data_IF_352591698527
#
_entry.id   IF_352591698527
#
_cell.length_a   1.000
_cell.length_b   1.000
_cell.length_c   1.000
_cell.angle_alpha   90.00
_cell.angle_beta   90.00
_cell.angle_gamma   90.00
#
_symmetry.space_group_name_H-M   'P 1'
#
loop_
_entity.id
_entity.type
_entity.pdbx_description
1 polymer ?
#
# COMPACT_ATOMS: atom_id res chain seq x y z
N UNK A 1 -17.31 -10.67 10.44
CA UNK A 1 -16.50 -10.83 11.63
C UNK A 1 -15.74 -12.52 10.59
N UNK A 2 -14.32 -12.21 11.06
CA UNK A 2 -13.41 -12.93 10.57
C UNK A 2 -13.40 -14.27 10.90
N UNK A 3 -13.22 -15.64 10.21
CA UNK A 3 -13.21 -17.14 11.00
C UNK A 3 -12.03 -17.01 11.90
N UNK A 4 -11.94 -18.05 12.58
CA UNK A 4 -10.86 -18.28 13.47
C UNK A 4 -9.76 -18.50 12.28
N UNK A 5 -9.72 -19.46 11.56
CA UNK A 5 -8.82 -20.23 10.15
C UNK A 5 -8.10 -18.60 9.62
N UNK A 6 -8.81 -18.02 9.35
CA UNK A 6 -9.05 -15.99 8.73
C UNK A 6 -7.33 -15.41 10.65
N UNK A 7 -7.74 -15.31 11.25
CA UNK A 7 -7.38 -14.99 12.59
C UNK A 7 -6.38 -15.55 12.67
N UNK A 8 -6.02 -17.02 12.32
CA UNK A 8 -4.63 -17.98 12.70
C UNK A 8 -3.34 -17.68 11.75
N UNK A 9 -4.49 -17.13 10.40
CA UNK A 9 -3.70 -17.29 9.37
C UNK A 9 -2.79 -15.74 9.28
N UNK A 10 -3.16 -14.61 9.91
CA UNK A 10 -2.32 -13.34 10.22
C UNK A 10 -1.92 -13.95 11.41
N UNK A 11 -1.94 -13.85 12.46
CA UNK A 11 -1.32 -14.52 13.56
C UNK A 11 -0.17 -15.48 12.74
N UNK A 12 0.12 -16.20 12.13
CA UNK A 12 1.11 -17.11 12.12
C UNK A 12 1.90 -16.68 10.25
N UNK A 13 1.27 -16.05 9.22
CA UNK A 13 2.38 -15.55 8.21
C UNK A 13 2.11 -13.98 8.14
N UNK A 14 1.49 -12.98 8.88
CA UNK A 14 1.65 -11.87 8.58
C UNK A 14 0.42 -11.08 7.57
N UNK A 15 -0.83 -11.93 7.05
CA UNK A 15 -1.52 -11.54 6.65
C UNK A 15 -2.91 -12.48 6.37
N UNK A 16 -4.01 -11.81 6.22
CA UNK A 16 -5.44 -12.49 5.31
C UNK A 16 -5.64 -12.28 4.20
N UNK A 17 -6.14 -13.13 3.32
CA UNK A 17 -7.12 -12.85 1.72
C UNK A 17 -8.32 -13.20 2.46
N UNK A 18 -9.61 -12.35 2.29
CA UNK A 18 -10.97 -12.45 2.09
C UNK A 18 -11.18 -12.41 0.48
N UNK A 19 -11.40 -13.55 0.38
CA UNK A 19 -11.95 -13.64 -1.16
C UNK A 19 -13.66 -13.04 -1.56
N UNK A 20 -14.11 -12.46 -2.46
CA UNK A 20 -14.93 -11.85 -3.28
C UNK A 20 -15.56 -10.83 -2.42
N UNK A 21 -14.54 -10.26 -2.11
CA UNK A 21 -15.17 -9.29 -0.43
C UNK A 21 -15.82 -8.19 -1.24
N UNK A 22 -15.94 -7.54 -2.67
CA UNK A 22 -16.34 -6.98 -3.08
C UNK A 22 -17.65 -7.83 -4.14
N UNK A 23 -19.09 -7.54 -4.02
CA UNK A 23 -19.54 -7.98 -5.60
C UNK A 23 -19.21 -7.79 -6.88
N UNK A 24 -19.39 -8.13 -7.90
CA UNK A 24 -19.07 -7.78 -9.59
C UNK A 24 -19.28 -6.57 -9.60
N UNK A 25 -20.56 -5.79 -9.40
CA UNK A 25 -21.05 -4.85 -9.78
C UNK A 25 -20.37 -3.83 -8.64
N UNK A 26 -19.88 -4.08 -7.36
CA UNK A 26 -19.53 -2.60 -6.83
C UNK A 26 -17.76 -2.66 -6.99
N UNK A 27 -17.61 -3.86 -7.48
CA UNK A 27 -16.02 -3.54 -7.78
C UNK A 27 -15.57 -2.98 -9.55
N UNK A 28 -16.78 -3.19 -10.27
CA UNK A 28 -17.12 -2.20 -11.71
C UNK A 28 -16.63 -0.72 -10.54
N UNK A 29 -17.39 -0.39 -9.81
CA UNK A 29 -17.89 0.87 -9.34
C UNK A 29 -16.30 1.11 -8.88
N UNK A 30 -16.14 0.65 -8.30
CA UNK A 30 -14.63 0.62 -7.71
C UNK A 30 -13.57 1.08 -8.63
N UNK A 31 -13.59 0.10 -9.99
CA UNK A 31 -12.59 0.27 -11.02
C UNK A 31 -13.23 1.60 -12.03
N UNK A 32 -14.23 1.72 -11.73
CA UNK A 32 -14.48 3.13 -12.94
C UNK A 32 -14.40 4.46 -11.89
N UNK A 33 -14.06 4.14 -10.68
CA UNK A 33 -13.81 5.55 -9.81
C UNK A 33 -12.41 5.35 -9.84
N UNK A 34 -11.63 4.54 -9.96
CA UNK A 34 -10.35 4.58 -9.21
C UNK A 34 -9.44 5.22 -11.40
N UNK A 35 -10.49 4.51 -12.16
CA UNK A 35 -9.94 5.33 -13.35
C UNK A 35 -10.07 7.03 -13.77
N UNK A 36 -11.41 7.26 -13.14
CA UNK A 36 -12.00 8.91 -12.78
C UNK A 36 -10.52 9.63 -11.83
N UNK A 37 -10.08 8.71 -11.02
CA UNK A 37 -9.06 9.20 -9.72
C UNK A 37 -7.77 9.38 -10.78
N UNK A 38 -7.45 8.59 -11.84
CA UNK A 38 -6.23 8.50 -12.57
C UNK A 38 -6.13 9.54 -13.41
N UNK A 39 -7.54 10.21 -13.93
CA UNK A 39 -7.24 11.70 -14.88
C UNK A 39 -7.37 12.80 -14.19
N UNK A 40 -7.20 12.74 -12.84
CA UNK A 40 -6.98 14.17 -12.40
C UNK A 40 -5.86 15.09 -12.37
N UNK A 41 -5.67 15.82 -12.66
CA UNK A 41 -4.64 16.72 -12.76
C UNK A 41 -4.15 16.85 -11.58
N UNK A 42 -2.28 17.39 -11.13
CA UNK A 42 -1.58 17.55 -10.24
C UNK A 42 -2.58 18.24 -9.34
N UNK A 43 -2.54 18.72 -8.19
CA UNK A 43 -2.62 19.19 -7.12
C UNK A 43 -1.92 19.63 -5.96
N UNK A 44 -1.66 21.28 -5.96
CA UNK A 44 -0.64 21.51 -5.05
C UNK A 44 -0.90 21.52 -3.41
N UNK A 45 -2.33 21.30 -3.24
CA UNK A 45 -2.58 21.03 -1.47
C UNK A 45 -3.94 20.04 -1.53
N UNK A 46 -4.24 19.58 -2.33
CA UNK A 46 -5.21 18.15 -2.36
C UNK A 46 -4.63 17.31 -2.02
N UNK A 47 -4.57 16.34 -2.97
CA UNK A 47 -3.75 15.16 -3.30
C UNK A 47 -2.44 15.47 -3.05
N UNK A 48 -1.46 13.86 -3.37
CA UNK A 48 -0.07 14.10 -3.89
C UNK A 48 -0.33 13.00 -4.85
N UNK A 49 0.56 13.62 -6.02
CA UNK A 49 0.13 12.53 -7.42
C UNK A 49 1.93 12.29 -7.79
N UNK A 50 2.22 10.99 -8.22
CA UNK A 50 3.76 10.60 -8.46
C UNK A 50 3.84 10.12 -9.32
N UNK A 51 4.80 10.47 -10.83
CA UNK A 51 5.04 9.64 -12.11
C UNK A 51 5.97 9.05 -12.44
N UNK A 52 6.11 7.69 -13.14
CA UNK A 52 7.41 7.03 -13.36
C UNK A 52 7.44 7.42 -14.56
N UNK A 53 8.47 7.07 -16.30
CA UNK A 53 8.69 6.94 -17.23
C UNK A 53 8.72 5.49 -17.49
N UNK A 54 8.25 4.99 -18.54
CA UNK A 54 8.20 3.84 -19.23
C UNK A 54 9.53 3.30 -20.22
N UNK A 55 9.60 2.32 -20.52
CA UNK A 55 10.97 1.99 -21.43
C UNK A 55 10.82 3.27 -22.75
N UNK A 56 9.90 3.12 -23.25
CA UNK A 56 9.56 4.02 -24.12
C UNK A 56 9.20 5.66 -24.06
N UNK A 57 9.91 5.83 -22.56
CA UNK A 57 9.70 7.06 -22.09
C UNK A 57 8.40 7.81 -22.33
N UNK A 58 7.26 7.48 -22.12
CA UNK A 58 6.29 7.83 -21.77
C UNK A 58 6.02 8.24 -20.05
N UNK A 59 5.70 9.28 -19.95
CA UNK A 59 5.28 9.47 -18.44
C UNK A 59 3.46 8.66 -18.10
N UNK A 60 3.74 7.91 -17.36
CA UNK A 60 2.77 7.48 -17.03
C UNK A 60 2.25 7.98 -15.36
N UNK A 61 1.17 7.36 -14.65
CA UNK A 61 0.96 7.84 -12.95
C UNK A 61 1.29 6.14 -12.65
N UNK A 62 2.14 6.82 -11.34
CA UNK A 62 2.73 5.45 -10.40
C UNK A 62 1.75 5.78 -9.53
N UNK A 63 1.09 6.40 -8.81
CA UNK A 63 0.89 6.64 -7.31
C UNK A 63 0.26 7.87 -7.05
N UNK A 64 -1.27 7.64 -6.60
CA UNK A 64 -1.51 8.75 -5.87
C UNK A 64 -1.77 8.37 -4.38
N UNK A 65 -1.73 9.55 -3.34
CA UNK A 65 -1.75 9.29 -2.14
C UNK A 65 -3.16 10.62 -1.35
N UNK A 66 -3.90 10.59 -0.55
CA UNK A 66 -4.78 11.76 -0.20
C UNK A 66 -5.90 11.97 -0.51
N UNK A 67 -6.19 11.13 -1.65
CA UNK A 67 -6.93 11.25 -2.43
C UNK A 67 -8.50 11.42 -1.95
N UNK A 68 -8.78 10.28 -1.05
CA UNK A 68 -10.63 9.03 -1.15
C UNK A 68 -11.30 10.72 -0.29
N UNK A 69 -10.70 11.95 0.32
CA UNK A 69 -11.36 12.59 0.28
C UNK A 69 -11.88 13.58 -0.10
N UNK A 70 -11.55 13.63 -1.39
CA UNK A 70 -12.05 14.51 -2.38
C UNK A 70 -12.62 13.51 -3.83
N UNK A 71 -13.19 12.55 -3.55
CA UNK A 71 -14.25 11.49 -4.17
C UNK A 71 -14.74 10.88 -3.39
N UNK A 72 -15.86 11.45 -3.36
CA UNK A 72 -17.07 11.38 -2.25
C UNK A 72 -17.34 9.69 -2.55
N UNK A 73 -18.13 9.09 -4.12
CA UNK A 73 -18.76 8.85 -4.05
C UNK A 73 -17.87 6.63 -3.85
N UNK A 74 -16.45 6.92 -4.22
CA UNK A 74 -15.29 6.31 -3.55
C UNK A 74 -15.07 6.05 -2.35
N UNK A 75 -14.77 6.77 -1.36
CA UNK A 75 -15.33 7.20 -0.10
C UNK A 75 -16.06 6.70 0.74
N UNK A 76 -17.24 6.36 0.41
CA UNK A 76 -18.78 6.19 1.29
C UNK A 76 -18.58 4.63 0.46
N UNK A 77 -17.98 4.15 -0.53
CA UNK A 77 -18.36 2.67 -0.90
C UNK A 77 -17.15 1.89 -0.18
N UNK A 78 -16.03 2.51 0.42
CA UNK A 78 -14.93 1.70 0.76
C UNK A 78 -14.93 2.16 2.67
N UNK A 79 -15.28 3.23 3.01
CA UNK A 79 -15.58 3.65 4.46
C UNK A 79 -16.61 3.50 5.17
N UNK A 80 -18.00 4.06 4.30
CA UNK A 80 -19.24 3.23 5.06
C UNK A 80 -19.52 2.58 5.13
N UNK A 81 -19.20 0.96 4.39
CA UNK A 81 -19.05 -0.29 4.88
C UNK A 81 -18.12 -0.65 6.03
N UNK A 82 -18.95 -0.86 6.80
CA UNK A 82 -18.18 -1.29 8.21
C UNK A 82 -17.23 -2.65 8.01
N UNK A 83 -17.41 -3.65 7.37
CA UNK A 83 -17.28 -4.78 7.13
C UNK A 83 -15.22 -4.69 7.03
N UNK A 84 -14.79 -3.83 6.45
CA UNK A 84 -13.26 -3.67 6.15
C UNK A 84 -12.92 -2.85 7.62
N UNK A 85 -13.59 -1.87 8.13
CA UNK A 85 -13.46 -1.84 9.72
C UNK A 85 -12.97 -2.74 10.65
N UNK A 86 -14.70 -3.59 10.76
CA UNK A 86 -14.63 -4.67 11.39
C UNK A 86 -13.61 -5.49 11.50
N UNK A 87 -12.85 -5.98 10.15
CA UNK A 87 -12.29 -6.97 10.01
C UNK A 87 -10.80 -6.48 10.42
N UNK A 88 -10.33 -5.07 10.21
CA UNK A 88 -9.20 -4.36 10.65
C UNK A 88 -9.23 -4.49 12.35
N UNK A 89 -10.25 -4.12 12.67
CA UNK A 89 -10.44 -3.65 14.22
C UNK A 89 -10.32 -5.61 15.04
N UNK A 90 -10.82 -6.42 14.47
CA UNK A 90 -10.55 -7.77 14.94
C UNK A 90 -9.15 -8.15 14.75
N UNK A 91 -8.58 -8.19 13.55
CA UNK A 91 -7.29 -8.36 13.56
C UNK A 91 -6.15 -7.35 14.52
N UNK A 92 -6.63 -6.00 14.54
CA UNK A 92 -5.70 -5.37 15.49
C UNK A 92 -6.11 -5.22 17.08
N UNK A 93 -6.93 -6.11 17.65
CA UNK A 93 -7.65 -6.77 18.79
C UNK A 93 -8.05 -4.97 19.44
N UNK A 94 -8.45 -4.27 18.81
CA UNK A 94 -8.88 -2.81 19.76
C UNK A 94 -9.46 -1.70 18.20
N UNK A 95 -10.12 -1.02 18.63
CA UNK A 95 -10.77 -0.02 17.48
C UNK A 95 -9.44 0.57 16.76
N UNK A 96 -9.91 0.65 15.72
CA UNK A 96 -8.77 1.44 14.40
C UNK A 96 -9.38 2.52 14.06
N UNK A 97 -7.99 3.89 13.64
CA UNK A 97 -8.76 4.63 12.50
C UNK A 97 -7.43 4.83 11.28
N UNK A 98 -8.35 5.03 10.28
CA UNK A 98 -7.59 5.45 9.11
C UNK A 98 -6.60 6.17 8.86
N UNK A 99 -5.25 5.95 8.55
CA UNK A 99 -3.90 6.78 8.64
C UNK A 99 -3.56 7.53 7.91
N UNK A 100 -4.15 6.72 6.43
CA UNK A 100 -3.79 6.92 4.72
C UNK A 100 -4.75 6.31 4.26
N UNK A 101 -4.34 6.65 3.03
CA UNK A 101 -4.54 5.98 1.94
C UNK A 101 -3.46 5.74 0.73
N UNK A 102 -3.86 5.02 -0.43
CA UNK A 102 -3.09 5.50 -1.53
C UNK A 102 -3.85 4.40 -2.89
N UNK A 103 -3.40 4.88 -3.86
CA UNK A 103 -3.25 4.23 -4.83
C UNK A 103 -2.25 3.76 -5.89
N UNK A 104 -2.23 2.49 -6.40
CA UNK A 104 -0.91 1.75 -6.98
C UNK A 104 -0.98 1.58 -8.51
N UNK A 105 -0.37 2.44 -9.25
CA UNK A 105 -0.86 1.48 -10.57
C UNK A 105 0.33 1.00 -11.36
N UNK A 106 0.59 -0.27 -11.31
CA UNK A 106 1.06 -1.06 -12.27
C UNK A 106 0.96 -1.54 -13.37
N UNK A 107 0.93 -0.26 -13.99
CA UNK A 107 0.72 -0.37 -15.57
C UNK A 107 1.69 -0.97 -16.50
N UNK A 108 1.54 -1.72 -17.54
CA UNK A 108 2.19 -2.29 -18.33
C UNK A 108 3.59 -1.32 -18.65
N UNK A 109 5.27 -2.08 -18.42
CA UNK A 109 6.22 -1.62 -18.53
C UNK A 109 6.36 -0.73 -17.45
N UNK A 110 5.64 -0.56 -16.39
CA UNK A 110 6.21 0.09 -14.72
C UNK A 110 7.25 -0.65 -14.08
N UNK A 111 7.88 -0.34 -12.86
CA UNK A 111 8.90 -0.53 -11.93
C UNK A 111 7.61 -1.58 -11.34
N UNK A 112 8.71 -1.78 -10.05
CA UNK A 112 8.44 -2.68 -8.79
C UNK A 112 9.08 -1.84 -7.82
N UNK A 113 8.41 -2.42 -6.82
CA UNK A 113 9.46 -2.30 -5.32
C UNK A 113 10.40 -3.12 -4.49
N UNK A 114 11.33 -2.97 -4.06
CA UNK A 114 12.26 -3.48 -3.78
C UNK A 114 12.13 -3.86 -2.22
N UNK A 115 12.60 -5.15 -1.81
CA UNK A 115 11.89 -5.83 -0.59
C UNK A 115 12.12 -4.31 0.84
N UNK A 116 11.08 -3.87 1.85
CA UNK A 116 10.93 -3.40 2.39
C UNK A 116 9.85 -3.90 3.83
N UNK A 117 9.74 -3.12 4.40
CA UNK A 117 8.24 -3.11 5.80
C UNK A 117 7.50 -1.71 5.74
N UNK A 118 6.27 -1.44 5.46
CA UNK A 118 5.41 -0.32 5.30
C UNK A 118 5.43 0.48 6.63
N UNK A 119 6.02 -0.46 7.60
CA UNK A 119 6.46 0.70 9.11
C UNK A 119 7.57 1.23 9.35
N UNK A 120 8.39 1.40 7.83
CA UNK A 120 9.82 2.39 7.95
C UNK A 120 9.21 3.87 6.90
N UNK A 121 7.83 3.55 6.57
CA UNK A 121 7.97 5.03 6.13
C UNK A 121 6.86 5.46 6.91
N UNK A 122 6.43 5.36 8.01
CA UNK A 122 5.47 6.49 8.91
C UNK A 122 6.31 7.32 9.55
N UNK A 123 6.40 8.71 9.34
CA UNK A 123 7.34 9.30 9.91
C UNK A 123 7.16 9.70 11.42
N UNK A 124 7.51 8.50 12.67
CA UNK A 124 7.58 8.46 13.85
C UNK A 124 8.37 8.16 14.46
N UNK A 125 9.08 8.23 15.72
CA UNK A 125 9.32 7.22 17.06
C UNK A 125 8.16 6.56 17.39
N UNK A 126 7.51 5.13 16.79
CA UNK A 126 6.63 4.44 17.16
C UNK A 126 6.99 4.10 18.45
N UNK A 127 5.82 3.23 19.57
CA UNK A 127 5.76 2.85 20.63
C UNK A 127 6.51 1.01 20.52
N UNK A 128 7.34 0.29 20.86
CA UNK A 128 7.62 -0.48 20.93
C UNK A 128 7.16 -1.66 19.88
N UNK A 129 5.98 -1.76 19.37
CA UNK A 129 5.02 -2.61 18.64
C UNK A 129 4.02 -1.48 18.21
N UNK A 130 3.97 -0.90 17.27
CA UNK A 130 2.43 -0.23 16.66
C UNK A 130 2.49 -1.69 15.45
N UNK A 131 1.45 -2.28 15.35
CA UNK A 131 1.02 -2.61 14.12
C UNK A 131 -0.27 -2.05 13.66
N UNK A 132 0.08 -1.38 12.63
CA UNK A 132 -0.75 -1.20 11.61
C UNK A 132 -1.35 -2.22 10.16
N UNK A 133 -2.73 -2.25 10.51
CA UNK A 133 -3.19 -3.18 9.60
C UNK A 133 -3.03 -2.43 7.66
N UNK A 134 -2.52 -2.99 7.09
CA UNK A 134 -2.76 -2.29 5.50
C UNK A 134 -3.70 -3.62 4.59
N UNK A 135 -4.77 -2.67 4.59
CA UNK A 135 -5.90 -3.36 3.81
C UNK A 135 -5.50 -3.25 2.13
N UNK A 136 -5.63 -4.12 1.33
CA UNK A 136 -5.11 -3.84 -0.22
C UNK A 136 -6.39 -4.50 -0.80
N UNK A 137 -6.91 -3.42 -1.63
CA UNK A 137 -8.26 -3.39 -2.59
C UNK A 137 -7.71 -4.49 -3.86
N UNK A 138 -8.23 -4.79 -4.22
CA UNK A 138 -7.70 -5.57 -5.65
C UNK A 138 -8.42 -4.76 -6.52
N UNK A 139 -7.92 -4.26 -7.24
CA UNK A 139 -8.71 -3.41 -8.12
C UNK A 139 -9.05 -4.35 -9.84
N UNK A 140 -7.48 -4.60 -9.74
CA UNK A 140 -7.26 -5.74 -11.00
C UNK A 140 -6.95 -6.85 -10.55
N UNK A 141 -6.65 -7.97 -11.37
CA UNK A 141 -6.36 -9.51 -10.88
C UNK A 141 -4.72 -9.08 -10.36
N UNK A 142 -4.46 -9.92 -9.64
CA UNK A 142 -2.75 -9.78 -9.47
C UNK A 142 -1.91 -11.45 -9.38
N UNK A 143 -1.07 -11.18 -9.94
CA UNK A 143 -0.22 -12.64 -9.85
C UNK A 143 1.19 -11.97 -10.60
N UNK A 144 2.08 -13.11 -10.33
CA UNK A 144 3.48 -12.71 -10.49
C UNK A 144 4.30 -12.22 -11.95
N UNK A 145 3.43 -12.34 -12.51
CA UNK A 145 3.49 -11.36 -14.28
C UNK A 145 3.17 -10.19 -14.63
N UNK A 146 1.95 -9.98 -13.46
CA UNK A 146 1.58 -8.45 -13.75
C UNK A 146 1.99 -7.43 -12.38
N UNK A 147 3.20 -7.92 -11.96
CA UNK A 147 3.86 -6.84 -10.87
C UNK A 147 3.17 -7.55 -9.42
N UNK A 148 2.62 -8.64 -9.21
CA UNK A 148 2.02 -9.04 -7.87
C UNK A 148 3.17 -8.83 -6.89
N UNK A 149 2.49 -8.93 -5.45
CA UNK A 149 3.20 -8.80 -4.43
C UNK A 149 3.72 -9.81 -4.44
N UNK A 150 4.83 -10.25 -3.20
CA UNK A 150 5.67 -11.19 -2.88
C UNK A 150 5.74 -10.90 -1.13
N UNK A 151 5.48 -11.61 -0.43
CA UNK A 151 5.54 -11.82 0.82
C UNK A 151 7.06 -13.20 1.71
N UNK A 152 7.29 -12.65 2.74
CA UNK A 152 8.17 -13.14 3.43
C UNK A 152 7.39 -13.80 4.81
N UNK A 153 6.36 -14.93 4.66
CA UNK A 153 5.62 -15.01 5.74
C UNK A 153 6.55 -15.62 7.21
N UNK A 154 5.63 -14.71 8.42
CA UNK A 154 5.97 -14.98 9.57
C UNK A 154 6.66 -14.07 9.85
N UNK A 155 7.45 -13.43 8.90
CA UNK A 155 8.99 -12.39 9.41
C UNK A 155 8.38 -11.14 10.10
N UNK A 156 6.66 -10.99 9.90
CA UNK A 156 6.29 -9.61 10.62
C UNK A 156 6.72 -9.69 12.14
N UNK A 157 6.82 -11.01 12.23
CA UNK A 157 7.05 -11.56 13.91
C UNK A 157 8.44 -10.79 14.48
N UNK A 158 8.92 -10.64 13.77
CA UNK A 158 10.73 -10.48 13.88
C UNK A 158 11.25 -8.70 14.43
N UNK A 159 10.08 -7.87 13.87
CA UNK A 159 10.65 -6.73 14.16
C UNK A 159 10.59 -6.00 12.73
N UNK A 160 11.81 -4.68 13.12
CA UNK A 160 12.06 -4.27 11.82
C UNK A 160 13.45 -4.43 11.17
N UNK A 161 13.28 -4.77 10.24
CA UNK A 161 15.07 -5.12 9.75
C UNK A 161 15.84 -4.06 9.67
N UNK A 162 17.45 -4.62 9.46
CA UNK A 162 18.03 -3.39 8.82
C UNK A 162 18.02 -2.93 7.35
N UNK A 163 17.47 -1.44 7.02
CA UNK A 163 17.00 -0.87 5.96
C UNK A 163 17.88 0.08 5.71
N UNK A 164 18.19 0.38 4.85
CA UNK A 164 18.79 1.70 4.27
C UNK A 164 18.38 3.13 4.12
N UNK A 165 18.70 3.53 4.24
CA UNK A 165 17.99 5.30 4.20
C UNK A 165 16.85 5.60 3.30
N UNK A 166 16.79 4.51 2.00
CA UNK A 166 15.58 4.25 1.54
C UNK A 166 14.30 3.46 1.74
N UNK A 167 14.61 2.67 3.06
CA UNK A 167 13.58 1.69 3.51
C UNK A 167 13.96 0.57 2.88
N UNK A 168 15.17 0.27 2.12
CA UNK A 168 15.11 -1.13 1.58
C UNK A 168 15.80 -1.93 2.53
N UNK A 169 15.13 -3.06 2.53
CA UNK A 169 15.72 -4.18 3.45
C UNK A 169 16.98 -4.72 3.02
N UNK A 170 18.16 -4.79 4.12
CA UNK A 170 19.57 -5.33 3.32
C UNK A 170 19.40 -6.50 2.68
N UNK A 171 19.91 -6.56 1.26
CA UNK A 171 20.10 -7.16 0.16
C UNK A 171 20.38 -8.53 1.32
N UNK A 172 21.36 -8.83 1.81
CA UNK A 172 22.26 -9.96 2.27
C UNK A 172 20.48 -10.30 3.51
N UNK A 173 20.00 -9.74 3.92
CA UNK A 173 19.03 -9.89 4.86
C UNK A 173 17.75 -10.31 4.05
N UNK A 174 17.41 -10.02 3.21
CA UNK A 174 16.45 -10.07 2.26
C UNK A 174 16.87 -11.38 1.59
N UNK A 175 18.31 -12.16 1.46
CA UNK A 175 18.46 -12.75 0.71
C UNK A 175 17.79 -14.43 1.41
N UNK A 176 17.98 -14.16 2.86
CA UNK A 176 17.83 -15.11 3.78
C UNK A 176 16.14 -15.56 3.69
N UNK A 177 15.21 -15.10 3.18
CA UNK A 177 14.04 -14.89 2.96
C UNK A 177 13.21 -16.24 2.07
N UNK A 178 12.16 -17.12 2.41
CA UNK A 178 11.45 -17.03 1.35
C UNK A 178 10.23 -15.94 1.03
N UNK A 179 10.14 -16.25 -0.20
CA UNK A 179 9.26 -14.97 -1.16
C UNK A 179 8.53 -15.90 -1.86
N UNK A 180 7.17 -15.42 -0.98
CA UNK A 180 5.82 -16.30 -1.33
C UNK A 180 5.03 -15.18 -2.43
N UNK A 181 4.35 -15.73 -3.41
CA UNK A 181 3.49 -14.54 -4.67
C UNK A 181 2.35 -14.47 -3.94
N UNK A 182 1.59 -13.20 -3.48
CA UNK A 182 0.08 -13.25 -3.47
C UNK A 182 -0.57 -13.71 -4.53
N UNK A 183 -1.31 -14.46 -4.54
CA UNK A 183 -2.14 -14.13 -5.84
C UNK A 183 -3.62 -13.32 -5.38
N UNK A 184 -4.49 -13.03 -6.18
CA UNK A 184 -5.87 -12.45 -5.83
C UNK A 184 -6.73 -12.09 -6.86
N UNK A 185 -8.13 -11.99 -7.01
CA UNK A 185 -8.96 -11.40 -7.84
C UNK A 185 -9.25 -9.96 -7.78
N UNK A 186 -9.96 -9.22 -8.62
CA UNK A 186 -10.34 -8.14 -8.64
C UNK A 186 -11.67 -8.27 -7.27
N UNK A 187 -11.88 -7.57 -6.85
CA UNK A 187 -12.58 -7.92 -5.63
C UNK A 187 -12.28 -7.96 -4.30
N UNK A 188 -11.00 -9.03 -4.33
CA UNK A 188 -10.80 -9.16 -3.14
C UNK A 188 -10.10 -8.37 -2.32
N UNK A 189 -9.86 -8.50 -1.02
CA UNK A 189 -9.13 -7.71 -0.22
C UNK A 189 -8.16 -8.53 0.20
N UNK A 190 -6.74 -8.04 0.58
CA UNK A 190 -5.59 -8.32 1.27
C UNK A 190 -5.33 -7.64 2.17
N UNK A 191 -5.28 -8.19 3.68
CA UNK A 191 -5.07 -7.59 4.93
C UNK A 191 -3.59 -7.81 5.44
N UNK A 192 -2.63 -6.97 5.67
CA UNK A 192 -1.05 -7.52 6.25
C UNK A 192 -0.75 -6.54 6.98
N UNK A 193 0.12 -7.23 7.87
CA UNK A 193 0.45 -6.36 9.06
C UNK A 193 2.07 -5.85 8.43
N UNK A 194 2.28 -4.19 9.09
CA UNK A 194 3.10 -2.97 8.44
C UNK A 194 4.85 -3.45 8.56
N UNK A 195 4.56 -4.74 8.87
CA UNK A 195 6.20 -5.54 10.02
C UNK A 195 6.13 -6.33 8.84
N UNK A 196 4.92 -7.10 8.36
CA UNK A 196 6.11 -8.06 7.02
C UNK A 196 6.42 -7.67 5.73
N UNK A 197 7.96 -7.85 5.71
CA UNK A 197 8.85 -7.77 4.48
C UNK A 197 7.85 -8.10 3.07
N UNK A 198 7.89 -7.43 2.18
CA UNK A 198 7.27 -7.41 0.98
C UNK A 198 7.63 -6.93 0.02
N UNK A 199 7.72 -7.32 -1.07
CA UNK A 199 7.89 -6.69 -2.63
C UNK A 199 7.03 -6.82 -3.64
N UNK A 200 7.55 -6.02 -4.89
CA UNK A 200 7.13 -6.58 -6.04
C UNK A 200 7.95 -6.29 -6.91
N UNK A 201 7.77 -7.33 -8.36
CA UNK A 201 8.61 -6.97 -9.53
C UNK A 201 8.27 -6.11 -10.07
N UNK A 202 8.43 -5.75 -11.18
CA UNK A 202 8.20 -4.62 -13.04
C UNK A 202 6.99 -5.44 -13.12
N UNK A 203 6.12 -4.78 -13.65
CA UNK A 203 4.85 -5.15 -14.49
C UNK A 203 5.36 -5.13 -15.97
N UNK A 204 6.00 -6.75 -16.32
CA UNK A 204 6.14 -6.74 -17.99
C UNK A 204 5.58 -7.73 -18.91
N UNK A 205 3.84 -7.65 -18.00
CA UNK A 205 2.62 -8.14 -19.47
C UNK A 205 2.19 -6.90 -19.67
N UNK A 206 1.02 -7.63 -20.57
CA UNK A 206 0.44 -6.56 -20.87
C UNK A 206 -0.89 -6.05 -19.97
N UNK A 207 -1.33 -6.37 -18.77
CA UNK A 207 -2.39 -6.46 -18.09
C UNK A 207 -1.89 -5.41 -16.78
N UNK A 208 -2.51 -4.21 -16.45
CA UNK A 208 -2.63 -3.44 -15.54
C UNK A 208 -2.60 -4.27 -14.18
N UNK A 209 -2.07 -4.21 -12.96
CA UNK A 209 -2.37 -3.98 -11.66
C UNK A 209 -2.59 -2.66 -10.89
N UNK A 210 -4.00 -1.93 -10.70
CA UNK A 210 -3.95 -0.91 -9.85
C UNK A 210 -4.74 -1.62 -8.44
N UNK A 211 -3.99 -1.29 -7.59
CA UNK A 211 -4.10 -1.42 -6.12
C UNK A 211 -4.30 -0.13 -4.97
N UNK A 212 -6.21 -0.07 -4.38
CA UNK A 212 -6.00 0.58 -3.09
C UNK A 212 -5.65 0.34 -2.13
N UNK A 213 -4.75 1.00 -1.28
CA UNK A 213 -4.53 0.78 0.15
C UNK A 213 -5.01 1.57 1.07
N UNK A 214 -5.39 0.98 1.98
CA UNK A 214 -6.27 1.45 3.14
C UNK A 214 -5.10 1.44 4.20
N UNK A 215 -4.40 2.36 5.00
CA UNK A 215 -3.55 2.12 6.19
C UNK A 215 -4.72 2.47 7.49
N UNK A 216 -4.52 1.33 8.48
CA UNK A 216 -5.10 2.17 9.19
C UNK A 216 -4.19 1.29 10.69
N UNK A 217 -4.40 2.61 11.58
CA UNK A 217 -3.39 2.18 13.01
C UNK A 217 -4.39 2.20 14.35
N UNK A 218 -4.06 1.29 15.20
CA UNK A 218 -4.49 1.37 16.63
C UNK A 218 -5.29 2.60 17.22
N UNK A 219 -6.22 2.91 17.51
CA UNK A 219 -6.64 3.89 18.14
C UNK A 219 -5.95 4.77 19.40
N UNK A 220 -5.62 3.52 20.07
CA UNK A 220 -4.96 3.70 21.69
C UNK A 220 -3.01 3.97 21.37
N UNK A 221 -2.63 4.20 20.09
CA UNK A 221 -1.54 4.01 19.89
C UNK A 221 -0.87 5.31 19.76
N UNK A 222 -1.45 6.87 20.15
CA UNK A 222 -0.74 7.86 20.26
C UNK A 222 -0.08 7.91 18.67
N UNK A 223 -0.32 7.77 17.64
CA UNK A 223 0.64 8.36 16.61
C UNK A 223 -0.01 9.53 15.58
N UNK A 224 0.34 9.36 14.87
CA UNK A 224 -0.03 10.64 14.32
C UNK A 224 -1.92 10.32 13.81
N UNK A 225 -2.36 12.37 13.58
CA UNK A 225 -3.48 11.85 13.01
C UNK A 225 -3.19 11.97 11.52
N UNK A 226 -4.37 11.49 10.69
CA UNK A 226 -4.30 11.78 8.98
C UNK A 226 -3.71 13.09 8.66
N UNK A 227 -4.16 14.06 9.46
CA UNK A 227 -3.61 15.39 9.18
C UNK A 227 -2.40 15.80 9.40
N UNK A 228 -1.72 15.38 10.22
CA UNK A 228 -0.26 15.46 11.00
C UNK A 228 0.45 14.29 9.69
N UNK A 229 0.03 13.23 9.12
CA UNK A 229 0.20 12.43 8.60
C UNK A 229 0.48 13.27 7.41
N UNK A 230 -0.54 13.73 6.45
CA UNK A 230 -0.85 14.26 5.30
C UNK A 230 0.39 15.42 5.10
N UNK A 231 0.09 16.80 6.58
CA UNK A 231 1.68 17.56 6.38
C UNK A 231 2.82 17.19 6.34
N UNK A 232 3.50 15.86 6.86
CA UNK A 232 4.80 15.45 7.37
C UNK A 232 4.75 14.53 6.00
N UNK A 233 4.00 13.74 5.48
CA UNK A 233 4.14 13.27 3.73
C UNK A 233 4.48 14.22 2.50
N UNK A 234 3.78 15.48 2.47
CA UNK A 234 3.98 16.76 2.13
C UNK A 234 5.33 17.13 1.55
N UNK A 235 5.51 17.46 3.06
CA UNK A 235 6.77 18.34 3.25
C UNK A 235 8.43 17.15 2.97
N UNK A 236 7.93 16.09 3.22
CA UNK A 236 8.90 15.07 3.09
C UNK A 236 9.31 14.31 1.91
N UNK A 237 7.95 14.54 0.88
CA UNK A 237 7.83 13.52 0.19
C UNK A 237 6.80 14.35 -1.34
N UNK A 238 7.51 15.94 -1.85
CA UNK A 238 6.33 16.83 -2.61
C UNK A 238 6.28 16.26 -3.73
N UNK A 239 5.14 16.25 -4.12
CA UNK A 239 4.51 15.86 -5.32
C UNK A 239 5.50 16.14 -6.95
N UNK A 240 5.51 15.66 -7.97
CA UNK A 240 6.01 15.89 -9.27
C UNK A 240 5.93 17.32 -9.36
N UNK A 241 7.06 18.05 -9.63
CA UNK A 241 6.83 19.33 -10.22
C UNK A 241 7.40 20.31 -9.24
N UNK A 242 7.43 19.52 -7.61
CA UNK A 242 7.67 20.38 -6.66
C UNK A 242 9.19 19.86 -6.43
N UNK A 243 10.20 20.17 -6.89
CA UNK A 243 11.78 19.26 -6.59
C UNK A 243 11.90 19.38 -5.25
N UNK A 244 11.59 18.39 -4.65
CA UNK A 244 12.53 18.26 -3.42
C UNK A 244 13.93 18.24 -3.99
N UNK A 245 15.10 19.22 -3.78
CA UNK A 245 16.62 19.17 -4.22
C UNK A 245 17.37 17.97 -3.90
N UNK A 246 17.15 17.15 -5.03
CA UNK A 246 17.62 15.92 -5.21
C UNK A 246 19.02 15.69 -5.09
N UNK A 247 19.81 16.58 -5.00
CA UNK A 247 20.78 16.91 -4.45
C UNK A 247 21.29 16.15 -2.38
N UNK A 248 20.34 16.84 -2.42
CA UNK A 248 20.56 16.64 -0.58
C UNK A 248 19.23 15.14 -0.08
N UNK A 249 18.38 14.81 -0.38
CA UNK A 249 17.14 14.14 -0.56
C UNK A 249 17.05 13.19 -1.63
N UNK A 250 17.17 11.89 -0.70
CA UNK A 250 17.27 10.59 -1.62
C UNK A 250 15.76 10.61 -2.32
N UNK A 251 15.49 9.96 -2.89
CA UNK A 251 14.60 9.91 -4.07
C UNK A 251 13.13 9.50 -2.63
N UNK A 252 12.15 10.18 -3.31
CA UNK A 252 10.94 9.89 -2.02
C UNK A 252 10.20 8.17 -2.04
N UNK A 253 10.95 7.14 -3.37
CA UNK A 253 10.61 6.08 -3.33
C UNK A 253 11.90 5.21 -3.38
N UNK A 254 12.99 5.27 -2.29
CA UNK A 254 13.81 4.69 -2.66
C UNK A 254 13.94 3.19 -2.71
N UNK A 255 13.02 2.64 -2.16
CA UNK A 255 12.03 1.07 -2.54
C UNK A 255 12.26 0.72 -4.02
N UNK A 256 11.76 2.11 -4.94
CA UNK A 256 11.07 1.97 -6.56
C UNK A 256 12.76 1.71 -7.43
N UNK A 257 12.37 0.41 -8.11
CA UNK A 257 13.37 0.21 -9.07
C UNK A 257 12.62 -0.18 -10.64
N UNK A 258 13.55 -0.37 -11.77
CA UNK A 258 13.34 -0.62 -12.52
C UNK A 258 14.71 -1.52 -13.07
N UNK A 259 14.22 -3.25 -13.58
CA UNK A 259 15.38 -3.22 -14.25
C UNK A 259 15.61 -2.95 -15.96
#
# INVERSE_FOLDING_TARGET
MLTDTQRDKWQKDGYVRLESFFAPAAQEDISNFVEDVSCWDVSDDKWLMWFEKTTDNRKIISKIENFLDFHDPLRRLLLEDQRIKSAVDDLLGEDSRRLKELLIFHYPDSGGYLPHQDIYHIPHKLPDRMVHAVVAVGIDDSDPENGGLFFSLGNHKKGVFPMDAGGVIDPQVAETFSWEPVVWKAGDIFIFDDYAPHYSRPNKSNRSRRTLYLVFQRASTGGPTRAEYNVLKRALNPPEGKVADLDNLKPPNGIFYRD
#
